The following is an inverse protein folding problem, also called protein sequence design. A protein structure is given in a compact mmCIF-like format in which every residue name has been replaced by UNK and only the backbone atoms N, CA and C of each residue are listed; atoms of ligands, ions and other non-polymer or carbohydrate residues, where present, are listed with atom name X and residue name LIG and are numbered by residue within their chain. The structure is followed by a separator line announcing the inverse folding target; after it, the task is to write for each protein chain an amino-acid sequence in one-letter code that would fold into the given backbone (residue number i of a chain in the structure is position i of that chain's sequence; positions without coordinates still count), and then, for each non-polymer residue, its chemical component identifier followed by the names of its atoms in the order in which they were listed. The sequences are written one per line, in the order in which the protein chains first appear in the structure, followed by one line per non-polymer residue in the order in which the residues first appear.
data_IF_467492808862
#
_entry.id   IF_467492808862
#
_cell.length_a   1.000
_cell.length_b   1.000
_cell.length_c   1.000
_cell.angle_alpha   90.00
_cell.angle_beta   90.00
_cell.angle_gamma   90.00
#
_symmetry.space_group_name_H-M   'P 1'
#
loop_
_entity.id
_entity.type
_entity.pdbx_description
1 polymer ?
#
# COMPACT_ATOMS: atom_id res chain seq x y z
N UNK A 1 -18.74 -24.73 -6.07
CA UNK A 1 -18.58 -23.84 -7.27
C UNK A 1 -18.48 -22.58 -6.89
N UNK A 2 -17.77 -21.68 -7.07
CA UNK A 2 -17.51 -20.33 -6.29
C UNK A 2 -17.38 -19.25 -7.31
N UNK A 3 -17.61 -18.09 -6.77
CA UNK A 3 -17.77 -17.23 -8.01
C UNK A 3 -16.42 -16.62 -8.45
N UNK A 4 -16.65 -16.84 -9.44
CA UNK A 4 -15.26 -16.58 -10.80
C UNK A 4 -15.00 -15.36 -11.15
N UNK A 5 -16.11 -14.76 -11.10
CA UNK A 5 -16.08 -13.24 -12.74
C UNK A 5 -16.25 -12.08 -11.20
N UNK A 6 -15.73 -12.06 -9.59
CA UNK A 6 -15.76 -10.54 -9.27
C UNK A 6 -14.01 -9.96 -9.70
N UNK A 7 -14.72 -8.97 -10.19
CA UNK A 7 -13.47 -7.79 -10.77
C UNK A 7 -12.45 -6.95 -9.15
N UNK A 8 -14.23 -6.46 -8.40
CA UNK A 8 -13.53 -5.52 -7.50
C UNK A 8 -13.66 -6.46 -6.55
N UNK A 9 -12.90 -6.19 -5.39
CA UNK A 9 -13.69 -7.05 -3.95
C UNK A 9 -13.46 -5.80 -2.16
N UNK A 10 -14.09 -5.44 -1.90
CA UNK A 10 -14.31 -4.61 -0.60
C UNK A 10 -14.31 -5.67 0.62
N UNK A 11 -13.27 -5.69 1.25
CA UNK A 11 -13.91 -6.34 2.86
C UNK A 11 -13.76 -5.83 3.79
N UNK A 12 -14.71 -5.41 4.39
CA UNK A 12 -14.51 -4.85 6.03
C UNK A 12 -14.64 -5.22 7.07
N UNK A 13 -13.94 -5.34 7.98
CA UNK A 13 -13.73 -6.19 9.16
C UNK A 13 -14.24 -4.52 10.39
N UNK A 14 -14.73 -5.24 11.36
CA UNK A 14 -15.02 -4.35 12.43
C UNK A 14 -14.34 -5.14 14.23
N UNK A 15 -13.28 -4.21 14.82
CA UNK A 15 -13.15 -5.65 15.91
C UNK A 15 -13.24 -6.43 16.40
N UNK A 16 -14.50 -6.87 16.02
CA UNK A 16 -15.28 -8.10 16.91
C UNK A 16 -15.22 -8.91 16.05
N UNK A 17 -15.23 -8.98 14.70
CA UNK A 17 -15.52 -9.61 13.70
C UNK A 17 -13.58 -10.59 13.66
N UNK A 18 -12.64 -10.05 13.77
CA UNK A 18 -11.22 -10.41 13.94
C UNK A 18 -10.94 -11.88 13.63
N UNK A 19 -11.37 -12.18 14.74
CA UNK A 19 -11.10 -13.69 14.99
C UNK A 19 -12.38 -14.70 13.96
N UNK A 20 -13.46 -14.05 13.95
CA UNK A 20 -14.11 -14.71 12.96
C UNK A 20 -13.64 -14.63 11.69
N UNK A 21 -12.82 -13.22 11.22
CA UNK A 21 -12.33 -13.91 9.86
C UNK A 21 -10.93 -14.71 9.40
N UNK A 22 -10.72 -14.90 10.56
CA UNK A 22 -9.20 -15.33 10.78
C UNK A 22 -9.19 -16.76 11.13
N UNK A 23 -10.08 -17.40 11.34
CA UNK A 23 -10.79 -18.50 11.65
C UNK A 23 -11.76 -19.52 10.17
N UNK A 24 -12.28 -18.25 9.56
CA UNK A 24 -12.87 -18.90 8.16
C UNK A 24 -12.00 -18.87 7.35
N UNK A 25 -10.66 -18.82 7.18
CA UNK A 25 -9.43 -18.67 6.34
C UNK A 25 -9.58 -18.38 4.72
N UNK A 26 -10.86 -17.47 5.34
CA UNK A 26 -11.79 -16.61 3.88
C UNK A 26 -10.36 -16.03 3.29
N UNK A 27 -9.08 -15.41 3.57
CA UNK A 27 -8.63 -14.78 2.65
C UNK A 27 -7.56 -15.53 2.29
N UNK A 28 -7.69 -17.09 2.27
CA UNK A 28 -6.73 -18.43 1.77
C UNK A 28 -7.38 -18.38 0.52
N UNK A 29 -8.34 -17.88 0.45
CA UNK A 29 -9.45 -18.18 -0.81
C UNK A 29 -9.49 -17.17 -1.91
N UNK A 30 -8.45 -16.11 -1.89
CA UNK A 30 -8.73 -15.12 -2.50
C UNK A 30 -8.07 -15.10 -3.67
N UNK A 31 -6.76 -16.30 -4.39
CA UNK A 31 -5.94 -16.33 -5.11
C UNK A 31 -7.07 -17.00 -6.33
N UNK A 32 -7.40 -17.63 -5.99
CA UNK A 32 -9.18 -18.24 -6.57
C UNK A 32 -9.60 -17.31 -8.00
N UNK A 33 -9.71 -16.12 -7.51
CA UNK A 33 -10.60 -15.12 -7.69
C UNK A 33 -9.94 -14.17 -8.92
N UNK A 34 -9.65 -15.29 -10.33
CA UNK A 34 -9.26 -15.54 -11.32
C UNK A 34 -8.99 -13.84 -12.07
N UNK A 35 -9.98 -13.27 -11.73
CA UNK A 35 -10.61 -11.84 -12.59
C UNK A 35 -10.40 -10.59 -11.44
N UNK A 36 -9.73 -10.93 -10.42
CA UNK A 36 -10.21 -9.79 -9.15
C UNK A 36 -9.15 -9.03 -9.78
N UNK A 37 -9.30 -7.84 -9.75
CA UNK A 37 -8.38 -6.73 -10.64
C UNK A 37 -8.06 -5.69 -9.67
N UNK A 38 -9.12 -5.34 -8.70
CA UNK A 38 -9.21 -4.67 -7.12
C UNK A 38 -9.48 -5.12 -6.30
N UNK A 39 -8.78 -4.88 -4.88
CA UNK A 39 -8.93 -5.26 -3.72
C UNK A 39 -8.41 -4.40 -2.45
N UNK A 40 -9.92 -3.90 -1.42
CA UNK A 40 -9.70 -2.78 -0.49
C UNK A 40 -9.98 -3.96 0.95
N UNK A 41 -9.05 -3.72 1.88
CA UNK A 41 -9.51 -4.10 3.25
C UNK A 41 -9.79 -2.48 3.86
N UNK A 42 -10.56 -2.85 4.45
CA UNK A 42 -11.12 -1.75 5.97
C UNK A 42 -11.38 -2.24 7.31
N UNK A 43 -10.66 -1.83 8.09
CA UNK A 43 -11.00 -2.22 9.77
C UNK A 43 -10.32 -4.13 9.80
N UNK A 44 -9.28 -4.37 8.98
CA UNK A 44 -9.37 -6.14 8.82
C UNK A 44 -8.06 -6.23 9.99
N UNK A 45 -8.19 -6.04 11.07
CA UNK A 45 -6.89 -5.60 11.55
C UNK A 45 -6.54 -7.07 12.33
N UNK A 46 -4.95 -7.64 12.58
CA UNK A 46 -4.37 -7.59 11.58
C UNK A 46 -4.68 -9.11 10.45
N UNK A 47 -5.31 -9.12 9.94
CA UNK A 47 -5.78 -10.21 8.90
C UNK A 47 -5.36 -10.12 7.66
N UNK A 48 -4.62 -9.69 6.87
CA UNK A 48 -3.76 -10.35 5.77
C UNK A 48 -3.12 -11.00 5.56
N UNK A 49 -2.76 -11.58 3.98
CA UNK A 49 -2.30 -12.59 4.25
C UNK A 49 -0.99 -12.58 3.89
N UNK A 50 0.07 -13.64 4.86
CA UNK A 50 1.26 -13.52 4.95
C UNK A 50 2.31 -14.19 3.68
N UNK A 51 1.76 -13.89 2.73
CA UNK A 51 2.12 -13.85 1.48
C UNK A 51 1.71 -13.43 -0.13
N UNK A 52 2.36 -12.98 -0.69
CA UNK A 52 1.93 -12.35 -1.70
C UNK A 52 1.47 -13.59 -2.83
N UNK A 53 1.72 -15.08 -2.54
CA UNK A 53 1.13 -15.96 -3.53
C UNK A 53 -0.57 -16.46 -2.77
N UNK A 54 -0.81 -15.90 -1.94
CA UNK A 54 -2.10 -15.54 -1.58
C UNK A 54 -3.08 -14.75 -2.32
N UNK A 55 -2.31 -13.89 -3.30
CA UNK A 55 -3.82 -13.04 -3.59
C UNK A 55 -3.30 -13.32 -4.86
N UNK A 56 -4.36 -13.16 -5.75
CA UNK A 56 -4.47 -13.30 -6.97
C UNK A 56 -3.86 -12.56 -7.79
N UNK A 57 -3.04 -13.25 -8.50
CA UNK A 57 -1.97 -12.79 -9.92
C UNK A 57 -2.33 -11.44 -10.32
N UNK A 58 -3.97 -11.82 -10.74
CA UNK A 58 -4.38 -10.17 -11.90
C UNK A 58 -4.81 -9.04 -10.88
N UNK A 59 -4.30 -8.42 -9.69
CA UNK A 59 -4.74 -8.05 -8.41
C UNK A 59 -3.78 -6.83 -9.41
N UNK A 60 -4.74 -5.37 -9.88
CA UNK A 60 -3.40 -4.42 -10.26
C UNK A 60 -4.26 -3.34 -8.91
N UNK A 61 -5.06 -3.13 -7.86
CA UNK A 61 -5.18 -2.18 -7.24
C UNK A 61 -5.65 -3.00 -6.16
N UNK A 62 -4.35 -2.18 -4.96
CA UNK A 62 -4.69 -2.53 -3.14
C UNK A 62 -5.35 -1.34 -2.79
N UNK A 63 -6.15 -1.25 -2.38
CA UNK A 63 -6.23 -0.24 -0.77
C UNK A 63 -6.50 -0.91 0.15
N UNK A 64 -5.75 -0.31 1.38
CA UNK A 64 -5.76 -1.01 3.07
C UNK A 64 -6.57 0.28 3.51
N UNK A 65 -7.25 0.35 4.82
CA UNK A 65 -7.53 0.95 5.62
C UNK A 65 -7.71 0.34 6.64
N UNK A 66 -7.38 1.48 7.77
CA UNK A 66 -7.83 1.15 8.98
C UNK A 66 -7.36 -0.47 9.32
N UNK A 67 -5.97 -0.93 9.14
CA UNK A 67 -5.62 -2.15 9.05
C UNK A 67 -4.66 -2.58 10.00
N UNK A 68 -4.10 -1.40 10.38
CA UNK A 68 -2.85 -1.33 11.60
C UNK A 68 -2.02 -2.44 10.92
N UNK A 69 -1.52 -3.05 9.44
CA UNK A 69 -0.23 -3.71 9.74
C UNK A 69 1.12 -2.59 9.82
N UNK A 70 2.21 -3.66 10.15
CA UNK A 70 3.79 -2.73 10.23
C UNK A 70 3.96 -2.48 8.58
N UNK A 71 4.53 -1.28 8.56
CA UNK A 71 5.40 -1.10 7.53
C UNK A 71 6.33 -1.92 6.52
N UNK A 72 6.89 -2.75 7.13
CA UNK A 72 7.42 -4.44 6.14
C UNK A 72 6.28 -5.37 6.00
N UNK A 73 5.01 -5.20 6.07
CA UNK A 73 4.29 -6.32 5.85
C UNK A 73 4.55 -5.54 4.36
N UNK A 74 4.48 -4.25 4.20
CA UNK A 74 4.57 -3.61 2.89
C UNK A 74 5.08 -4.55 1.71
N UNK A 75 6.38 -5.05 2.01
CA UNK A 75 7.61 -5.71 1.58
C UNK A 75 6.41 -7.13 0.56
N UNK A 76 5.73 -7.46 1.32
CA UNK A 76 5.05 -8.70 0.98
C UNK A 76 4.17 -8.47 0.06
N UNK A 77 3.36 -6.89 -0.33
CA UNK A 77 2.70 -6.30 -1.10
C UNK A 77 3.41 -5.56 -2.37
N UNK A 78 5.27 -5.27 -2.09
CA UNK A 78 5.87 -4.86 -3.28
C UNK A 78 6.40 -6.20 -3.87
N UNK A 79 6.07 -7.73 -3.59
CA UNK A 79 6.29 -8.44 -4.76
C UNK A 79 4.74 -9.19 -5.45
N UNK A 80 3.77 -8.34 -5.51
CA UNK A 80 2.59 -8.50 -6.37
C UNK A 80 3.26 -7.72 -7.80
N UNK A 81 2.95 -8.79 -8.63
CA UNK A 81 3.42 -8.89 -10.24
C UNK A 81 3.30 -7.72 -10.95
N UNK A 82 1.79 -7.35 -10.52
CA UNK A 82 0.73 -6.47 -11.52
C UNK A 82 0.16 -5.45 -10.78
N UNK A 83 0.86 -5.24 -9.34
CA UNK A 83 0.06 -3.75 -8.80
C UNK A 83 0.51 -2.79 -9.45
N UNK A 84 -0.22 -2.23 -9.60
CA UNK A 84 0.00 -0.53 -10.10
C UNK A 84 -0.56 0.68 -9.37
N UNK A 85 -1.36 0.50 -8.55
CA UNK A 85 -2.19 1.35 -7.43
C UNK A 85 -1.83 0.97 -6.44
N UNK A 86 -1.30 1.66 -5.16
CA UNK A 86 -1.86 1.12 -3.80
C UNK A 86 -2.03 2.46 -3.06
N UNK A 87 -3.00 2.13 -1.95
CA UNK A 87 -3.50 3.20 -1.35
C UNK A 87 -3.63 2.95 -0.11
N UNK A 88 -3.13 3.65 0.86
CA UNK A 88 -2.51 3.32 2.17
C UNK A 88 -3.37 4.49 3.12
N UNK A 89 -4.44 4.17 3.45
CA UNK A 89 -5.32 4.87 3.97
C UNK A 89 -5.85 4.94 5.38
N UNK A 90 -5.87 5.99 6.34
CA UNK A 90 -6.86 6.27 7.15
C UNK A 90 -6.34 4.81 8.29
N UNK A 91 -4.69 4.95 9.40
CA UNK A 91 -3.75 4.08 9.85
C UNK A 91 -3.92 2.95 9.17
N UNK A 92 -4.01 2.69 7.55
CA UNK A 92 -3.39 1.34 7.23
C UNK A 92 -2.31 0.56 7.70
N UNK A 93 -0.93 1.54 8.00
CA UNK A 93 0.29 0.92 8.56
C UNK A 93 0.26 1.74 9.54
N UNK A 94 0.85 0.74 10.75
CA UNK A 94 1.50 0.98 12.40
C UNK A 94 2.89 1.09 11.86
N UNK A 95 3.44 2.43 12.87
CA UNK A 95 4.56 2.42 13.29
C UNK A 95 5.47 3.44 12.63
N UNK A 96 6.47 4.14 12.64
CA UNK A 96 6.95 5.38 12.45
C UNK A 96 8.33 5.39 11.29
N UNK A 97 8.28 4.34 10.61
CA UNK A 97 10.00 3.98 9.85
C UNK A 97 9.22 2.91 8.68
N UNK A 98 9.72 3.45 7.67
CA UNK A 98 9.12 2.62 6.25
C UNK A 98 10.48 2.65 5.30
N UNK A 99 10.93 1.03 5.67
CA UNK A 99 12.51 0.34 4.71
C UNK A 99 12.30 -0.51 3.46
N UNK A 100 11.53 -0.16 2.32
CA UNK A 100 11.11 -1.39 1.64
C UNK A 100 12.31 -1.58 1.41
N UNK A 101 11.90 -3.31 0.65
CA UNK A 101 12.97 -3.91 0.02
C UNK A 101 13.46 -3.24 -1.31
N UNK A 102 14.59 -3.29 -1.63
CA UNK A 102 15.83 -2.77 -3.12
C UNK A 102 14.78 -3.00 -4.29
N UNK A 103 14.29 -4.08 -4.28
CA UNK A 103 13.52 -4.15 -5.82
C UNK A 103 12.22 -5.07 -5.31
N UNK A 104 11.25 -4.08 -4.72
CA UNK A 104 9.87 -4.21 -4.61
C UNK A 104 8.75 -3.29 -5.93
N UNK A 105 7.79 -3.58 -5.42
CA UNK A 105 6.52 -2.36 -6.53
C UNK A 105 7.36 -2.21 -7.83
N UNK A 106 7.98 -3.38 -8.80
CA UNK A 106 8.02 -3.33 -9.89
C UNK A 106 6.88 -2.85 -11.45
N UNK A 107 5.68 -2.09 -10.75
CA UNK A 107 4.56 -2.02 -11.34
C UNK A 107 4.12 -0.95 -11.19
N UNK A 108 3.90 -0.36 -9.94
CA UNK A 108 3.17 0.49 -8.75
C UNK A 108 3.94 1.54 -9.54
N UNK A 109 2.85 2.40 -10.21
CA UNK A 109 2.78 3.89 -11.10
C UNK A 109 1.54 4.71 -9.97
N UNK A 110 1.20 4.24 -9.15
CA UNK A 110 0.62 5.10 -7.84
C UNK A 110 0.84 4.60 -6.82
N UNK A 111 1.37 5.74 -5.93
CA UNK A 111 0.79 5.16 -4.10
C UNK A 111 0.42 6.69 -3.44
N UNK A 112 -0.82 6.20 -3.14
CA UNK A 112 -1.03 7.45 -2.18
C UNK A 112 -1.28 6.70 -0.44
N UNK A 113 -0.77 7.34 0.15
CA UNK A 113 -0.55 7.56 1.89
C UNK A 113 -1.11 8.76 2.41
N UNK A 114 -2.47 7.94 3.26
CA UNK A 114 -3.19 9.24 3.71
C UNK A 114 -3.23 9.23 5.16
N UNK A 115 -3.27 9.59 6.30
CA UNK A 115 -3.11 9.70 7.49
C UNK A 115 -2.45 8.54 8.50
N UNK A 116 -1.22 9.00 8.34
CA UNK A 116 -0.04 7.94 8.74
C UNK A 116 0.96 8.60 9.84
N UNK A 117 1.78 7.76 10.70
CA UNK A 117 2.43 7.91 11.71
C UNK A 117 4.00 8.31 11.18
N UNK A 118 3.72 7.64 10.14
CA UNK A 118 5.34 7.46 9.33
C UNK A 118 6.32 9.08 9.60
N UNK A 119 7.35 8.71 9.97
CA UNK A 119 8.08 9.76 10.71
C UNK A 119 9.58 9.29 9.31
N UNK A 120 10.03 8.53 9.20
CA UNK A 120 11.50 8.34 8.87
C UNK A 120 10.89 7.71 7.32
N UNK A 121 11.26 8.04 6.14
CA UNK A 121 11.21 6.83 4.82
C UNK A 121 12.36 7.16 4.27
N UNK A 122 12.99 6.29 4.26
CA UNK A 122 13.94 5.33 3.65
C UNK A 122 14.17 4.75 2.30
N UNK A 123 13.98 4.95 0.86
CA UNK A 123 13.93 4.27 -0.15
C UNK A 123 14.78 4.57 -1.35
N UNK A 124 14.98 3.83 -2.32
CA UNK A 124 15.98 4.27 -3.60
C UNK A 124 15.34 4.28 -4.46
N UNK A 125 15.67 4.78 -5.86
CA UNK A 125 14.95 4.50 -6.69
C UNK A 125 14.19 3.22 -7.21
N UNK A 126 15.12 2.18 -7.21
CA UNK A 126 15.22 0.83 -7.10
C UNK A 126 13.81 0.35 -6.50
N UNK A 127 13.55 0.29 -5.27
CA UNK A 127 12.29 0.28 -4.67
C UNK A 127 10.87 0.73 -5.38
N UNK A 128 10.86 1.46 -6.77
CA UNK A 128 9.90 2.14 -7.09
C UNK A 128 10.41 3.02 -8.72
N UNK A 129 10.23 2.01 -9.73
CA UNK A 129 11.20 1.91 -10.75
C UNK A 129 10.59 2.54 -11.91
N UNK A 130 8.89 2.65 -11.50
CA UNK A 130 7.79 3.25 -12.55
C UNK A 130 6.78 3.87 -11.93
N UNK A 131 7.30 4.11 -10.77
CA UNK A 131 5.86 5.29 -9.81
C UNK A 131 5.91 6.35 -10.74
N UNK A 132 4.75 6.58 -11.22
CA UNK A 132 4.46 8.30 -11.71
C UNK A 132 4.04 9.36 -10.67
N UNK A 133 3.18 8.91 -10.03
CA UNK A 133 2.61 9.68 -9.11
C UNK A 133 2.50 9.16 -7.65
N UNK A 134 2.90 9.94 -6.60
CA UNK A 134 3.20 10.03 -5.07
C UNK A 134 2.33 11.38 -4.68
N UNK A 135 1.13 10.42 -3.99
CA UNK A 135 -0.27 11.45 -3.03
C UNK A 135 0.11 11.16 -2.00
N UNK A 136 0.45 12.08 -0.98
CA UNK A 136 0.60 12.30 0.63
C UNK A 136 -0.58 13.45 1.37
N UNK A 137 -1.40 12.90 2.05
CA UNK A 137 -2.62 13.41 2.49
C UNK A 137 -2.23 13.60 4.18
N UNK A 138 -2.26 14.85 4.44
CA UNK A 138 -2.36 14.62 6.45
C UNK A 138 -1.61 14.47 6.61
N UNK A 139 -0.02 13.52 6.52
CA UNK A 139 0.94 13.14 6.68
C UNK A 139 1.95 14.02 7.65
N UNK A 140 1.41 14.39 8.83
CA UNK A 140 1.75 15.28 9.31
C UNK A 140 3.24 14.70 10.38
N UNK A 141 3.59 13.81 10.51
CA UNK A 141 4.80 13.61 10.74
C UNK A 141 5.79 13.07 9.98
N UNK A 142 5.65 12.95 8.77
CA UNK A 142 6.88 12.46 7.40
C UNK A 142 7.44 13.66 7.45
N UNK A 143 8.77 13.19 7.71
CA UNK A 143 9.68 14.44 7.87
C UNK A 143 10.60 14.72 6.21
N UNK A 144 10.45 14.02 5.24
CA UNK A 144 10.78 14.07 4.20
C UNK A 144 10.71 12.74 3.13
N UNK A 145 10.22 13.22 1.91
CA UNK A 145 10.41 12.17 0.96
C UNK A 145 12.06 11.67 0.45
N UNK A 146 12.26 10.68 0.39
CA UNK A 146 13.82 9.91 -0.04
C UNK A 146 14.20 11.04 -1.47
N UNK A 147 14.92 11.25 -1.15
CA UNK A 147 15.57 12.22 -2.22
C UNK A 147 16.50 11.26 -3.33
N UNK A 148 16.56 9.97 -3.33
CA UNK A 148 16.49 9.14 -4.66
C UNK A 148 15.33 9.40 -5.16
N UNK A 149 13.99 9.78 -5.05
CA UNK A 149 12.79 9.95 -5.89
C UNK A 149 13.29 10.94 -6.94
N UNK A 150 14.36 11.61 -7.04
CA UNK A 150 14.79 12.61 -8.16
C UNK A 150 15.38 11.73 -8.76
N UNK A 151 15.76 10.24 -8.78
CA UNK A 151 16.26 9.79 -10.05
C UNK A 151 14.87 8.64 -10.43
N UNK A 152 13.67 8.99 -10.10
CA UNK A 152 12.91 7.98 -10.66
C UNK A 152 12.15 8.90 -11.97
N UNK A 153 12.77 8.75 -13.33
CA UNK A 153 12.97 9.54 -14.42
C UNK A 153 10.79 9.28 -14.83
N UNK A 154 10.26 8.25 -13.97
CA UNK A 154 8.62 8.48 -14.36
C UNK A 154 7.88 9.21 -14.13
N UNK A 155 8.42 9.53 -12.53
CA UNK A 155 7.69 10.48 -11.66
C UNK A 155 7.54 11.70 -12.50
N UNK A 156 5.74 11.98 -12.72
CA UNK A 156 5.57 13.35 -12.94
C UNK A 156 4.51 13.96 -11.98
N UNK A 157 4.37 13.74 -10.79
CA UNK A 157 3.28 14.20 -9.73
C UNK A 157 3.84 13.92 -7.98
N UNK A 158 4.01 15.05 -7.52
CA UNK A 158 3.97 15.14 -6.07
C UNK A 158 2.94 15.85 -5.82
N UNK A 159 1.63 15.45 -5.08
CA UNK A 159 0.50 15.78 -4.84
C UNK A 159 0.45 15.76 -3.22
N UNK A 160 1.30 16.89 -2.26
CA UNK A 160 0.57 17.12 -0.81
C UNK A 160 -0.37 17.82 -0.49
N UNK A 161 -1.25 17.40 0.31
CA UNK A 161 -2.35 18.27 0.70
C UNK A 161 -2.22 18.03 2.93
N UNK A 162 -2.84 19.00 2.95
CA UNK A 162 -2.22 18.99 4.63
C UNK A 162 -1.29 18.29 5.51
N UNK A 163 -0.05 18.34 4.43
CA UNK A 163 0.95 18.34 5.26
C UNK A 163 1.73 19.09 5.88
N UNK A 164 2.74 19.29 6.48
CA UNK A 164 3.55 20.13 7.01
C UNK A 164 4.78 21.19 5.94
N UNK A 165 4.82 21.89 6.04
CA UNK A 165 5.52 22.71 5.05
C UNK A 165 7.05 22.06 4.55
N UNK A 166 8.02 21.39 5.94
CA UNK A 166 9.24 21.48 5.49
C UNK A 166 8.93 19.90 4.58
N UNK A 167 7.98 19.38 4.46
CA UNK A 167 7.23 18.01 3.49
C UNK A 167 6.93 18.81 1.91
N UNK A 168 6.77 19.98 1.91
CA UNK A 168 6.55 20.51 0.87
C UNK A 168 8.02 21.27 0.46
N UNK A 169 9.30 21.60 1.05
CA UNK A 169 10.47 21.94 0.93
C UNK A 169 11.42 20.49 0.80
N UNK A 170 11.08 19.20 0.93
CA UNK A 170 11.28 18.10 0.67
C UNK A 170 11.03 17.95 -1.07
N UNK A 171 9.87 18.04 -1.41
CA UNK A 171 8.98 17.60 -2.39
C UNK A 171 9.64 18.82 -3.35
N UNK A 172 9.77 19.88 -3.44
CA UNK A 172 10.44 21.41 -4.18
C UNK A 172 11.81 20.32 -4.69
N UNK A 173 12.41 19.65 -3.92
CA UNK A 173 13.81 19.03 -4.47
C UNK A 173 13.85 17.94 -5.40
N UNK A 174 12.55 17.34 -5.44
CA UNK A 174 12.74 15.94 -6.07
C UNK A 174 12.15 16.58 -7.49
#
# INVERSE_FOLDING_TARGET
MGIQNVKKLGIRGYETDSNSIRDSGFLNNLVHLQQLETLSFIGCFPLLPSSAKAFPATLKKLKLGETYISWSYLDIVAELPNLEVLKLMDFACDGNEWYPNVRGFTRLNLLLIEVCYLKYWKATNDNFPVLERLVLRSCYNLKEIPIEFAEIHTLQLIELTRCLRELEESAARI
#
